data_IF_730146086247
#
_entry.id   IF_730146086247
#
_cell.length_a   1.000
_cell.length_b   1.000
_cell.length_c   1.000
_cell.angle_alpha   90.00
_cell.angle_beta   90.00
_cell.angle_gamma   90.00
#
_symmetry.space_group_name_H-M   'P 1'
#
loop_
_entity.id
_entity.type
_entity.pdbx_description
1 polymer ?
#
# COMPACT_ATOMS: atom_id res chain seq x y z
N UNK A 1 47.24 93.58 27.32
CA UNK A 1 45.60 93.05 27.53
C UNK A 1 44.39 93.17 26.10
N UNK A 2 45.24 91.77 25.95
CA UNK A 2 44.75 91.66 24.42
C UNK A 2 43.68 89.73 24.12
N UNK A 3 42.46 89.73 24.45
CA UNK A 3 41.44 88.77 24.69
C UNK A 3 41.85 88.25 23.75
N UNK A 4 41.84 86.90 23.49
CA UNK A 4 42.23 86.43 22.28
C UNK A 4 40.75 85.17 21.79
N UNK A 5 40.36 85.55 20.94
CA UNK A 5 38.79 84.56 21.23
C UNK A 5 39.57 83.66 19.76
N UNK A 6 39.14 82.09 20.14
CA UNK A 6 39.48 81.04 19.72
C UNK A 6 37.95 80.24 19.03
N UNK A 7 37.74 80.24 17.60
CA UNK A 7 36.49 80.03 17.03
C UNK A 7 36.87 78.23 17.06
N UNK A 8 35.31 77.95 17.73
CA UNK A 8 35.43 76.78 17.50
C UNK A 8 34.74 75.96 16.20
N UNK A 9 34.90 75.45 15.15
CA UNK A 9 33.71 74.74 14.23
C UNK A 9 33.83 73.02 14.75
N UNK A 10 32.57 73.28 14.65
CA UNK A 10 31.53 71.78 14.70
C UNK A 10 31.69 70.92 13.98
N UNK A 11 32.59 70.00 13.82
CA UNK A 11 32.02 68.71 12.83
C UNK A 11 30.75 67.82 12.93
N UNK A 12 30.09 67.79 12.46
CA UNK A 12 29.14 67.15 12.46
C UNK A 12 29.20 65.76 11.93
N UNK A 13 29.27 64.53 12.78
CA UNK A 13 29.58 62.89 12.78
C UNK A 13 28.21 62.92 12.15
N UNK A 14 27.96 62.47 10.81
CA UNK A 14 26.36 61.53 10.49
C UNK A 14 26.56 60.17 10.27
N UNK A 15 26.56 59.62 11.41
CA UNK A 15 25.91 57.99 11.69
C UNK A 15 25.35 57.46 10.63
N UNK A 16 25.70 56.80 9.77
CA UNK A 16 25.00 56.04 9.15
C UNK A 16 24.59 54.60 9.96
N UNK A 17 23.56 54.07 10.73
CA UNK A 17 22.94 53.67 11.27
C UNK A 17 22.37 52.35 9.68
N UNK A 18 23.30 51.14 9.44
CA UNK A 18 23.07 50.17 8.42
C UNK A 18 22.14 49.12 9.37
N UNK A 19 21.13 49.39 9.03
CA UNK A 19 20.00 48.31 9.83
C UNK A 19 20.23 46.88 8.68
N UNK A 20 21.23 46.00 9.45
CA UNK A 20 21.45 44.88 9.13
C UNK A 20 19.78 44.26 9.09
N UNK A 21 19.22 43.97 8.20
CA UNK A 21 18.31 42.81 8.11
C UNK A 21 18.22 41.32 8.42
N UNK A 22 18.40 41.20 9.72
CA UNK A 22 18.91 38.91 10.14
C UNK A 22 17.52 38.94 9.24
N UNK A 23 18.35 38.28 8.64
CA UNK A 23 17.39 36.89 7.82
C UNK A 23 17.37 36.05 9.26
N UNK A 24 16.35 36.10 9.11
CA UNK A 24 16.14 35.37 10.70
C UNK A 24 16.27 33.48 9.56
N UNK A 25 17.27 32.71 10.09
CA UNK A 25 17.77 31.44 9.71
C UNK A 25 16.10 30.94 10.03
N UNK A 26 14.99 30.58 8.82
CA UNK A 26 14.20 29.54 9.26
C UNK A 26 14.61 28.57 10.25
N UNK A 27 14.02 28.33 11.57
CA UNK A 27 14.41 27.63 12.02
C UNK A 27 13.90 26.06 11.43
N UNK A 28 14.93 24.78 11.98
CA UNK A 28 14.24 23.79 10.84
C UNK A 28 13.11 23.65 11.68
N UNK A 29 11.48 22.96 10.64
CA UNK A 29 10.71 22.80 11.18
C UNK A 29 10.58 20.95 11.12
N UNK A 30 10.08 20.73 11.91
CA UNK A 30 10.03 18.84 12.07
C UNK A 30 8.65 18.81 11.77
N UNK A 31 8.25 18.09 10.49
CA UNK A 31 6.74 17.47 10.65
C UNK A 31 6.84 16.43 10.97
N UNK A 32 5.77 15.73 11.23
CA UNK A 32 5.69 14.28 11.83
C UNK A 32 5.00 13.29 10.37
N UNK A 33 5.59 12.39 10.42
CA UNK A 33 5.10 11.25 9.44
C UNK A 33 4.23 9.85 10.24
N UNK A 34 3.37 9.74 9.74
CA UNK A 34 2.58 8.01 9.93
C UNK A 34 2.65 7.75 8.90
N UNK A 35 3.13 5.99 8.95
CA UNK A 35 3.17 5.25 8.06
C UNK A 35 3.10 3.70 8.60
N UNK A 36 2.60 2.70 7.35
CA UNK A 36 2.77 1.23 7.87
C UNK A 36 4.44 0.86 7.14
N UNK A 37 4.93 0.27 5.72
CA UNK A 37 5.80 -0.08 5.14
C UNK A 37 6.95 -0.41 5.72
N UNK A 38 6.88 -1.30 7.19
CA UNK A 38 7.81 -1.72 8.27
C UNK A 38 9.14 -0.63 8.62
N UNK A 39 9.66 -1.38 9.43
CA UNK A 39 10.75 -0.41 10.05
C UNK A 39 12.18 -1.11 9.49
N UNK A 40 13.19 -0.40 9.19
CA UNK A 40 14.16 -0.64 8.69
C UNK A 40 15.41 0.41 8.79
N UNK A 41 15.29 0.82 9.67
CA UNK A 41 16.25 2.30 10.04
C UNK A 41 17.91 1.55 10.39
N UNK A 42 18.19 -0.09 10.38
CA UNK A 42 19.23 -0.17 10.91
C UNK A 42 19.87 -0.01 9.44
N UNK A 43 19.22 -0.10 8.37
CA UNK A 43 19.97 -0.56 7.07
C UNK A 43 19.84 0.65 6.18
N UNK A 44 18.64 1.21 6.43
CA UNK A 44 18.48 2.26 5.41
C UNK A 44 18.43 3.50 6.04
N UNK A 45 18.40 4.34 7.62
CA UNK A 45 18.24 5.35 8.35
C UNK A 45 19.50 6.44 7.72
N UNK A 46 20.69 5.90 7.50
CA UNK A 46 21.56 7.52 6.90
C UNK A 46 21.91 6.96 5.73
N UNK A 47 21.02 6.46 4.54
CA UNK A 47 21.33 6.43 3.28
C UNK A 47 20.44 7.50 2.68
N UNK A 48 20.79 8.11 1.43
CA UNK A 48 20.27 8.50 1.20
C UNK A 48 20.41 8.45 -0.86
N UNK A 49 21.09 7.82 -1.16
CA UNK A 49 21.02 7.31 -2.54
C UNK A 49 20.43 5.49 -2.36
N UNK A 50 19.27 6.83 -3.18
CA UNK A 50 17.69 5.81 -3.63
C UNK A 50 18.77 4.80 -4.23
N UNK A 51 19.77 4.31 -5.26
CA UNK A 51 19.51 3.17 -6.04
C UNK A 51 19.89 1.92 -5.04
N UNK A 52 20.45 2.54 -3.91
CA UNK A 52 20.76 1.35 -2.54
C UNK A 52 19.16 0.60 -1.92
N UNK A 53 18.60 1.42 -2.08
CA UNK A 53 16.83 1.21 -1.70
C UNK A 53 16.16 -0.11 -2.44
N UNK A 54 16.12 -0.99 -1.73
CA UNK A 54 15.30 -2.19 -2.03
C UNK A 54 13.87 -2.27 -1.11
N UNK A 55 13.10 -2.61 -1.90
CA UNK A 55 11.43 -3.18 -1.06
C UNK A 55 10.79 -2.14 -0.61
N UNK A 56 9.49 -2.13 -0.08
CA UNK A 56 8.71 -0.52 0.25
C UNK A 56 9.37 -0.01 1.69
N UNK A 57 9.81 -0.82 2.79
CA UNK A 57 10.84 -0.20 3.60
C UNK A 57 11.78 0.88 3.41
N UNK A 58 12.61 0.12 2.89
CA UNK A 58 13.93 0.96 2.44
C UNK A 58 13.69 2.14 1.44
N UNK A 59 12.80 2.08 -0.06
CA UNK A 59 12.22 2.95 -0.43
C UNK A 59 11.96 4.11 0.41
N UNK A 60 11.35 4.05 0.85
CA UNK A 60 9.91 5.03 1.14
C UNK A 60 11.37 5.91 2.35
N UNK A 61 12.22 5.19 3.26
CA UNK A 61 13.04 5.41 4.35
C UNK A 61 14.23 6.39 3.41
N UNK A 62 14.79 5.76 2.51
CA UNK A 62 15.37 6.59 1.88
C UNK A 62 15.23 7.77 1.15
N UNK A 63 14.11 7.90 0.51
CA UNK A 63 13.33 8.79 -0.02
C UNK A 63 13.26 10.03 0.81
N UNK A 64 12.80 9.25 1.96
CA UNK A 64 12.49 10.35 3.51
C UNK A 64 13.78 11.20 3.57
N UNK A 65 15.01 10.20 3.96
CA UNK A 65 16.19 10.71 4.17
C UNK A 65 16.71 11.88 3.50
N UNK A 66 16.38 11.69 1.91
CA UNK A 66 16.85 12.29 0.63
C UNK A 66 16.30 13.82 0.68
N UNK A 67 14.93 13.50 0.99
CA UNK A 67 14.37 15.01 1.46
C UNK A 67 14.83 15.65 2.31
N UNK A 68 14.91 14.62 3.67
CA UNK A 68 15.52 15.92 4.88
C UNK A 68 17.03 16.43 4.34
N UNK A 69 17.87 15.73 3.44
CA UNK A 69 19.28 16.64 3.20
C UNK A 69 18.80 17.53 2.07
N UNK A 70 17.66 17.38 1.27
CA UNK A 70 17.78 18.16 -0.07
C UNK A 70 16.81 19.18 0.05
N UNK A 71 15.98 19.25 0.91
CA UNK A 71 15.07 20.28 0.62
C UNK A 71 15.51 21.74 1.07
N UNK A 72 15.11 22.88 0.74
CA UNK A 72 15.25 24.02 0.34
C UNK A 72 14.67 24.69 1.75
N UNK A 73 13.42 24.17 2.75
CA UNK A 73 12.95 24.75 3.73
C UNK A 73 13.62 24.48 5.23
N UNK A 74 14.30 23.86 4.97
CA UNK A 74 15.01 23.04 6.52
C UNK A 74 14.16 22.02 7.01
N UNK A 75 13.26 22.07 6.02
CA UNK A 75 12.45 20.85 7.21
C UNK A 75 12.87 19.57 7.26
N UNK A 76 12.19 19.04 8.41
CA UNK A 76 12.61 17.19 8.47
C UNK A 76 11.77 16.89 8.81
N UNK A 77 11.75 15.37 8.42
CA UNK A 77 10.19 14.44 8.36
C UNK A 77 10.72 13.74 9.12
N UNK A 78 9.81 13.39 10.74
CA UNK A 78 10.40 12.92 11.76
C UNK A 78 9.17 11.56 11.54
N UNK A 79 9.93 10.12 11.24
CA UNK A 79 8.69 8.67 10.86
C UNK A 79 8.64 8.37 12.25
N UNK A 80 6.99 7.88 12.44
CA UNK A 80 6.66 7.13 13.27
C UNK A 80 5.77 5.71 12.21
N UNK A 81 6.57 3.83 12.68
CA UNK A 81 6.34 3.18 12.26
C UNK A 81 5.07 2.60 12.93
N UNK A 82 3.91 1.82 12.50
CA UNK A 82 3.07 1.13 12.88
C UNK A 82 2.82 -0.07 12.10
N UNK A 83 2.20 -1.09 12.36
CA UNK A 83 1.89 -2.52 12.39
C UNK A 83 0.70 -1.63 11.34
N UNK A 84 0.44 -2.41 10.21
CA UNK A 84 -0.56 -2.16 9.19
C UNK A 84 -1.68 -2.59 10.28
N UNK A 85 -1.90 -3.95 11.29
CA UNK A 85 -2.88 -4.46 11.53
C UNK A 85 -3.39 -3.09 12.65
N UNK A 86 -2.90 -2.46 12.98
CA UNK A 86 -3.02 -1.58 13.83
C UNK A 86 -3.00 -0.10 14.03
N UNK A 87 -2.94 0.29 12.49
CA UNK A 87 -2.05 1.45 11.86
C UNK A 87 -3.83 1.98 12.25
N UNK A 88 -4.59 1.70 11.18
CA UNK A 88 -5.68 2.77 11.27
C UNK A 88 -5.94 3.48 12.72
N UNK A 89 -6.64 2.11 13.62
CA UNK A 89 -6.76 2.08 14.79
C UNK A 89 -6.53 3.57 15.69
N UNK A 90 -4.73 3.41 15.52
CA UNK A 90 -3.66 4.40 16.13
C UNK A 90 -3.58 5.56 15.40
N UNK A 91 -3.98 5.60 14.14
CA UNK A 91 -4.51 6.94 13.26
C UNK A 91 -5.63 7.42 14.08
N UNK A 92 -6.80 6.80 13.93
CA UNK A 92 -7.86 7.14 14.79
C UNK A 92 -7.56 8.31 16.23
N UNK A 93 -6.85 7.34 17.17
CA UNK A 93 -6.70 7.53 18.30
C UNK A 93 -5.85 8.94 18.70
N UNK A 94 -5.11 9.35 17.54
CA UNK A 94 -4.10 10.85 16.90
C UNK A 94 -4.74 11.92 17.44
N UNK A 95 -6.41 11.63 17.03
CA UNK A 95 -7.14 12.70 16.59
C UNK A 95 -7.84 13.26 18.16
N UNK A 96 -8.01 12.17 19.15
CA UNK A 96 -8.58 12.28 20.41
C UNK A 96 -7.39 12.62 21.16
N UNK A 97 -5.94 12.54 21.11
CA UNK A 97 -5.22 12.80 21.80
C UNK A 97 -4.41 14.26 21.46
N UNK A 98 -4.69 14.61 20.28
CA UNK A 98 -4.50 15.84 19.96
C UNK A 98 -2.99 15.73 19.43
N UNK A 99 -2.27 14.66 19.33
CA UNK A 99 -1.39 13.84 18.33
C UNK A 99 -1.18 13.29 17.05
N UNK A 100 -1.91 14.49 16.19
CA UNK A 100 -2.19 14.65 15.06
C UNK A 100 -0.92 14.56 14.29
N UNK A 101 -0.86 13.78 13.25
CA UNK A 101 0.64 13.25 12.01
C UNK A 101 0.38 14.42 11.16
N UNK A 102 1.51 14.70 10.58
CA UNK A 102 1.16 16.10 9.23
C UNK A 102 1.29 15.64 8.42
N UNK A 103 1.52 14.35 7.81
CA UNK A 103 1.34 13.41 7.06
C UNK A 103 1.08 11.98 7.01
N UNK A 104 0.21 11.30 6.70
CA UNK A 104 0.27 10.14 6.98
C UNK A 104 -0.57 8.74 5.50
N UNK A 105 0.07 7.77 5.25
CA UNK A 105 -0.20 7.44 4.41
C UNK A 105 -1.94 6.61 4.51
N UNK A 106 -2.19 6.55 3.35
CA UNK A 106 -3.76 5.85 3.57
C UNK A 106 -4.34 5.07 2.58
N UNK A 107 -4.98 3.97 2.54
CA UNK A 107 -5.52 3.41 1.53
C UNK A 107 -6.68 4.25 0.83
N UNK A 108 -6.91 4.06 -0.58
CA UNK A 108 -7.87 4.66 -1.04
C UNK A 108 -9.18 4.22 -0.34
N UNK A 109 -9.88 2.95 -0.06
CA UNK A 109 -10.65 2.28 -0.02
C UNK A 109 -11.11 2.40 1.63
N UNK A 110 -9.97 3.38 2.59
CA UNK A 110 -10.33 3.37 3.98
C UNK A 110 -10.46 5.07 4.08
N UNK A 111 -9.64 5.81 2.74
CA UNK A 111 -10.44 7.32 2.70
C UNK A 111 -11.50 7.58 3.25
N UNK A 112 -12.59 7.45 2.83
CA UNK A 112 -14.13 7.75 3.33
C UNK A 112 -14.02 8.01 4.60
N UNK A 113 -13.80 6.96 5.42
CA UNK A 113 -14.15 7.04 6.71
C UNK A 113 -13.18 7.79 7.49
N UNK A 114 -12.59 8.61 6.64
CA UNK A 114 -11.87 10.23 7.55
C UNK A 114 -12.40 11.34 6.71
N UNK A 115 -12.68 11.18 5.08
CA UNK A 115 -12.70 12.54 4.43
C UNK A 115 -14.48 12.46 4.94
N UNK A 116 -15.42 11.84 5.41
CA UNK A 116 -16.67 11.93 5.79
C UNK A 116 -17.20 12.25 6.98
N UNK A 117 -15.65 12.41 7.93
CA UNK A 117 -15.96 13.10 9.15
C UNK A 117 -15.09 14.25 8.96
N UNK A 118 -14.48 14.68 7.89
CA UNK A 118 -13.99 15.90 7.92
C UNK A 118 -12.49 16.01 9.04
N UNK A 119 -12.13 14.49 8.44
CA UNK A 119 -10.78 14.63 9.29
C UNK A 119 -9.49 14.55 8.58
N UNK A 120 -9.61 15.20 7.39
CA UNK A 120 -8.60 15.49 6.28
C UNK A 120 -8.76 17.24 5.70
N UNK A 121 -7.29 17.56 5.98
CA UNK A 121 -7.39 18.47 4.69
C UNK A 121 -8.01 18.54 3.36
N UNK A 122 -8.18 19.64 2.74
CA UNK A 122 -8.99 19.49 1.49
C UNK A 122 -7.51 19.84 0.50
N UNK A 123 -6.89 18.72 -0.53
CA UNK A 123 -5.23 19.39 -1.44
C UNK A 123 -5.68 19.63 -2.32
N UNK A 124 -7.35 19.87 -3.16
CA UNK A 124 -7.11 20.38 -4.29
C UNK A 124 -6.37 21.35 -4.63
N UNK A 125 -6.57 23.15 -3.87
CA UNK A 125 -5.28 23.96 -4.03
C UNK A 125 -4.16 23.59 -3.75
N UNK A 126 -3.24 23.05 -2.67
CA UNK A 126 -2.59 22.93 -2.68
C UNK A 126 -1.67 22.13 -3.98
N UNK A 127 -2.22 21.01 -4.36
CA UNK A 127 -1.99 20.46 -5.04
C UNK A 127 -1.33 21.46 -6.71
N UNK A 128 -2.77 22.20 -6.72
CA UNK A 128 -2.46 22.78 -8.30
C UNK A 128 -1.54 23.64 -7.97
N UNK A 129 -1.17 24.49 -6.48
CA UNK A 129 -0.53 25.41 -5.92
C UNK A 129 1.35 24.79 -6.62
N UNK A 130 1.17 23.68 -5.93
CA UNK A 130 2.29 22.68 -6.00
C UNK A 130 2.79 22.52 -7.74
N UNK A 131 2.54 22.67 -8.39
CA UNK A 131 2.17 22.12 -9.85
C UNK A 131 2.02 20.70 -10.26
N UNK A 132 1.38 20.05 -9.50
CA UNK A 132 0.76 18.40 -9.56
C UNK A 132 -0.17 18.53 -10.52
N UNK A 133 -0.49 18.10 -11.52
CA UNK A 133 -1.16 18.40 -12.51
C UNK A 133 -2.52 17.33 -12.39
N UNK A 134 -3.49 17.46 -12.40
CA UNK A 134 -4.10 16.41 -12.12
C UNK A 134 -4.79 15.37 -13.18
N UNK A 135 -4.46 15.69 -14.43
CA UNK A 135 -4.40 14.97 -15.85
C UNK A 135 -3.32 14.08 -16.20
N UNK A 136 -2.20 14.24 -14.95
CA UNK A 136 -1.25 13.29 -15.04
C UNK A 136 -1.14 11.84 -14.13
N UNK A 137 -2.63 12.30 -13.38
CA UNK A 137 -3.03 10.89 -12.85
C UNK A 137 -3.99 9.98 -13.50
N UNK A 138 -3.98 8.43 -13.21
CA UNK A 138 -5.23 7.55 -13.60
C UNK A 138 -6.38 7.83 -13.52
N UNK A 139 -7.73 8.01 -14.45
CA UNK A 139 -8.88 8.59 -13.67
C UNK A 139 -9.43 7.68 -13.04
N UNK A 140 -9.26 6.53 -12.69
CA UNK A 140 -9.76 5.99 -11.23
C UNK A 140 -8.68 5.90 -9.62
N UNK A 141 -7.39 6.53 -10.22
CA UNK A 141 -7.07 6.75 -8.70
C UNK A 141 -7.20 8.52 -8.18
N UNK A 142 -7.53 9.20 -9.38
CA UNK A 142 -7.76 10.68 -8.82
C UNK A 142 -9.38 10.54 -8.40
N UNK A 143 -10.88 9.44 -8.98
CA UNK A 143 -11.64 9.49 -8.73
C UNK A 143 -11.36 8.72 -6.97
N UNK A 144 -11.01 7.90 -6.46
CA UNK A 144 -10.62 7.60 -5.03
C UNK A 144 -10.32 8.39 -4.54
N UNK A 145 -9.16 9.20 -4.83
CA UNK A 145 -9.02 9.90 -3.96
C UNK A 145 -9.53 11.61 -3.85
N UNK A 146 -10.63 11.48 -4.44
CA UNK A 146 -12.14 12.68 -4.45
C UNK A 146 -13.03 12.57 -3.30
N UNK A 147 -13.53 12.93 -2.78
CA UNK A 147 -14.66 12.95 -2.01
C UNK A 147 -15.06 14.40 -2.29
N UNK A 148 -16.83 14.59 -2.45
CA UNK A 148 -17.72 15.83 -2.41
C UNK A 148 -17.25 17.10 -3.70
N UNK A 149 -16.47 16.51 -4.70
CA UNK A 149 -16.05 17.02 -5.50
C UNK A 149 -14.67 17.69 -5.21
N UNK A 150 -13.77 17.53 -3.81
CA UNK A 150 -12.36 17.99 -3.20
C UNK A 150 -11.50 16.57 -3.55
N UNK A 151 -10.33 16.68 -3.98
CA UNK A 151 -9.48 16.00 -3.39
C UNK A 151 -8.88 16.19 -2.33
N UNK A 152 -8.66 14.75 -1.77
CA UNK A 152 -8.42 14.77 -0.20
C UNK A 152 -7.17 13.91 -0.05
N UNK A 153 -6.99 13.47 -0.80
CA UNK A 153 -5.69 12.73 -0.69
C UNK A 153 -4.32 12.93 -2.17
N UNK A 154 -3.28 12.78 -2.20
CA UNK A 154 -2.05 12.50 -3.48
C UNK A 154 -2.29 10.63 -3.82
N UNK A 155 -2.64 10.54 -4.67
CA UNK A 155 -2.47 9.20 -5.29
C UNK A 155 -1.21 9.04 -5.53
N UNK A 156 -1.04 7.10 -5.06
CA UNK A 156 0.54 7.08 -5.02
C UNK A 156 1.08 5.98 -5.91
N UNK A 157 0.03 4.80 -5.85
CA UNK A 157 0.27 3.45 -6.15
C UNK A 157 -0.99 3.16 -6.90
N UNK A 158 -1.31 1.96 -7.74
CA UNK A 158 -2.23 1.07 -7.54
C UNK A 158 -1.26 -0.25 -7.02
N UNK A 159 -2.02 -1.14 -6.22
CA UNK A 159 -0.96 -2.83 -5.59
C UNK A 159 -3.07 -3.19 -5.73
N UNK A 160 -2.38 -4.58 -6.13
CA UNK A 160 -3.38 -5.98 -6.45
C UNK A 160 -2.53 -7.31 -5.80
N UNK A 161 -2.92 -8.17 -5.38
CA UNK A 161 -2.80 -9.18 -5.56
C UNK A 161 -1.86 -10.53 -6.84
N UNK A 162 -0.88 -11.28 -6.42
CA UNK A 162 -0.31 -11.58 -7.45
C UNK A 162 -0.26 -12.91 -7.03
N UNK A 163 0.26 -14.16 -8.03
CA UNK A 163 0.94 -15.20 -7.86
C UNK A 163 2.25 -14.79 -7.73
N UNK A 164 3.58 -15.18 -6.37
CA UNK A 164 5.00 -14.99 -6.76
C UNK A 164 5.38 -16.68 -6.74
N UNK A 165 5.58 -16.79 -7.83
CA UNK A 165 6.08 -17.93 -7.77
C UNK A 165 7.59 -18.62 -7.58
N UNK A 166 7.79 -19.76 -7.49
CA UNK A 166 8.81 -20.75 -7.22
C UNK A 166 9.06 -21.67 -8.18
N UNK A 167 9.65 -20.80 -9.26
CA UNK A 167 10.35 -22.22 -10.43
C UNK A 167 11.07 -22.84 -10.21
N UNK A 168 11.69 -23.24 -9.21
CA UNK A 168 12.77 -24.58 -8.81
C UNK A 168 11.53 -25.54 -8.65
N UNK A 169 10.55 -25.13 -7.97
CA UNK A 169 9.59 -26.36 -7.45
C UNK A 169 8.49 -26.97 -8.60
N UNK A 170 8.49 -25.58 -8.97
CA UNK A 170 7.41 -25.99 -10.49
C UNK A 170 8.12 -26.80 -11.26
N UNK A 171 9.09 -26.84 -11.75
CA UNK A 171 9.83 -27.33 -12.91
C UNK A 171 10.17 -28.81 -12.06
N UNK A 172 10.32 -29.05 -10.38
CA UNK A 172 9.88 -30.54 -9.96
C UNK A 172 9.16 -31.33 -9.86
N UNK A 173 7.81 -30.23 -10.00
CA UNK A 173 6.71 -31.08 -10.01
C UNK A 173 6.48 -30.95 -11.70
N UNK A 174 6.99 -30.71 -12.76
CA UNK A 174 6.85 -31.27 -14.00
C UNK A 174 5.65 -29.87 -14.64
N UNK A 175 5.55 -28.50 -13.66
CA UNK A 175 4.44 -27.49 -13.84
C UNK A 175 5.06 -26.32 -14.48
N UNK A 176 6.25 -26.11 -15.35
CA UNK A 176 7.00 -25.48 -16.02
C UNK A 176 6.66 -25.69 -17.54
N UNK A 177 6.43 -24.69 -17.94
CA UNK A 177 5.81 -24.02 -19.69
C UNK A 177 7.20 -24.38 -20.50
N UNK A 178 7.37 -24.56 -21.65
CA UNK A 178 8.70 -24.80 -22.82
C UNK A 178 9.01 -23.48 -22.37
N UNK A 179 8.87 -22.33 -22.80
CA UNK A 179 9.54 -20.65 -22.62
C UNK A 179 9.73 -20.62 -21.08
N UNK A 180 9.43 -21.13 -20.07
CA UNK A 180 9.94 -20.97 -18.92
C UNK A 180 8.85 -20.60 -18.32
N UNK A 181 7.66 -20.07 -18.49
CA UNK A 181 6.51 -19.57 -17.39
C UNK A 181 6.25 -20.43 -16.69
N UNK A 182 5.14 -20.41 -15.27
CA UNK A 182 4.92 -21.44 -14.64
C UNK A 182 3.25 -21.89 -15.55
N UNK A 183 3.23 -22.78 -15.67
CA UNK A 183 2.04 -23.61 -15.39
C UNK A 183 0.69 -23.55 -14.89
N UNK A 184 -0.30 -22.50 -14.98
CA UNK A 184 -1.31 -21.55 -13.65
C UNK A 184 -2.24 -22.30 -14.17
N UNK A 185 -3.61 -22.67 -13.33
CA UNK A 185 -4.44 -23.13 -13.17
C UNK A 185 -5.80 -22.49 -14.24
N UNK A 186 -6.61 -22.80 -14.83
CA UNK A 186 -7.73 -21.97 -16.14
C UNK A 186 -8.93 -22.29 -14.88
N UNK A 187 -9.03 -22.89 -14.10
CA UNK A 187 -10.42 -22.51 -13.01
C UNK A 187 -10.20 -23.57 -11.65
N UNK A 188 -11.32 -23.08 -11.03
CA UNK A 188 -11.10 -23.66 -9.72
C UNK A 188 -10.48 -25.32 -9.17
N UNK A 189 -11.41 -26.05 -9.64
CA UNK A 189 -10.86 -27.33 -10.13
C UNK A 189 -9.53 -28.01 -10.50
N UNK A 190 -9.04 -27.18 -11.43
CA UNK A 190 -7.64 -27.15 -11.98
C UNK A 190 -6.68 -26.69 -11.30
N UNK A 191 -7.13 -25.71 -10.08
CA UNK A 191 -6.51 -25.28 -8.94
C UNK A 191 -5.79 -26.69 -8.01
N UNK A 192 -7.22 -27.03 -7.81
CA UNK A 192 -6.98 -28.15 -6.63
C UNK A 192 -5.99 -28.99 -7.35
N UNK A 193 -6.34 -29.92 -8.60
CA UNK A 193 -5.61 -30.61 -9.22
C UNK A 193 -4.47 -30.68 -9.47
N UNK A 194 -4.05 -29.38 -9.66
CA UNK A 194 -2.43 -29.22 -9.91
C UNK A 194 -1.86 -28.89 -8.66
N UNK A 195 -2.39 -28.45 -7.64
CA UNK A 195 -2.24 -28.36 -5.54
C UNK A 195 -2.19 -29.38 -6.18
N UNK A 196 -2.53 -30.76 -5.58
CA UNK A 196 -2.52 -31.87 -5.49
C UNK A 196 -1.55 -32.91 -6.36
N UNK A 197 -1.22 -32.43 -7.51
CA UNK A 197 -0.02 -33.08 -8.64
C UNK A 197 1.43 -32.40 -7.78
N UNK A 198 1.26 -31.09 -7.82
CA UNK A 198 2.64 -30.31 -6.67
C UNK A 198 3.31 -31.06 -5.48
N UNK A 199 2.05 -31.17 -4.87
CA UNK A 199 1.72 -31.72 -3.03
C UNK A 199 2.77 -33.34 -3.62
N UNK A 200 1.80 -34.17 -4.26
CA UNK A 200 2.75 -35.53 -4.47
C UNK A 200 3.98 -35.45 -5.46
N UNK A 201 4.39 -34.21 -6.09
CA UNK A 201 5.62 -34.34 -6.86
C UNK A 201 6.60 -33.76 -6.12
N UNK A 202 6.70 -32.54 -4.72
CA UNK A 202 7.55 -31.93 -4.32
C UNK A 202 7.07 -32.69 -2.47
N UNK A 203 6.28 -33.00 -2.15
CA UNK A 203 5.99 -33.51 -0.96
C UNK A 203 5.19 -31.65 -0.23
N UNK A 204 5.55 -30.71 -1.00
CA UNK A 204 5.45 -29.59 -0.16
C UNK A 204 3.83 -28.93 -0.30
N UNK A 205 3.11 -27.81 0.42
CA UNK A 205 1.86 -27.21 0.01
C UNK A 205 2.46 -26.51 -0.89
N UNK A 206 1.14 -26.27 -2.08
CA UNK A 206 1.11 -25.51 -3.55
C UNK A 206 1.05 -24.26 -3.10
N UNK A 207 0.47 -23.63 -1.62
CA UNK A 207 0.31 -22.75 -1.84
C UNK A 207 0.90 -21.99 -0.40
N UNK A 208 1.52 -20.87 -0.47
CA UNK A 208 1.57 -19.75 0.76
C UNK A 208 0.76 -19.14 0.78
N UNK A 209 0.16 -18.87 1.94
CA UNK A 209 -0.62 -17.57 2.25
C UNK A 209 -0.93 -16.88 3.82
N UNK A 210 -1.24 -15.80 4.23
CA UNK A 210 -1.23 -15.79 5.81
C UNK A 210 -2.78 -16.28 5.87
N UNK A 211 -2.93 -16.80 6.74
CA UNK A 211 -4.14 -17.74 7.12
C UNK A 211 -4.48 -17.30 8.80
N UNK A 212 -3.51 -16.85 9.56
CA UNK A 212 -4.09 -16.58 10.67
C UNK A 212 -4.17 -15.44 11.49
N UNK A 213 -3.74 -14.34 10.69
CA UNK A 213 -3.56 -13.22 11.14
C UNK A 213 -5.12 -12.04 11.14
N UNK A 214 -5.07 -10.73 11.11
CA UNK A 214 -5.88 -10.00 11.23
C UNK A 214 -5.46 -9.57 9.48
N UNK A 215 -4.50 -9.51 8.64
CA UNK A 215 -4.27 -9.10 7.29
C UNK A 215 -4.86 -9.40 6.20
N UNK A 216 -5.89 -10.90 6.42
CA UNK A 216 -7.07 -10.63 5.67
C UNK A 216 -6.44 -11.16 4.24
N UNK A 217 -5.10 -11.89 3.97
CA UNK A 217 -5.09 -12.06 2.91
C UNK A 217 -5.88 -13.45 2.09
N UNK A 218 -6.59 -14.01 2.58
CA UNK A 218 -7.92 -14.84 1.88
C UNK A 218 -9.21 -13.92 1.98
N UNK A 219 -9.50 -12.81 2.78
CA UNK A 219 -10.34 -12.12 2.22
C UNK A 219 -10.51 -11.49 0.94
N UNK A 220 -8.93 -11.24 0.57
CA UNK A 220 -8.72 -10.30 -0.42
C UNK A 220 -8.94 -11.53 -1.81
N UNK A 221 -8.56 -12.67 -1.48
CA UNK A 221 -8.52 -13.62 -2.43
C UNK A 221 -9.98 -13.80 -2.67
N UNK A 222 -10.82 -14.06 -1.17
CA UNK A 222 -12.57 -14.24 -1.38
C UNK A 222 -13.30 -13.29 -2.42
N UNK A 223 -12.71 -12.09 -2.05
CA UNK A 223 -13.09 -10.75 -3.20
C UNK A 223 -13.11 -11.31 -4.43
N UNK A 224 -11.77 -11.17 -4.78
CA UNK A 224 -11.18 -11.60 -5.77
C UNK A 224 -11.93 -12.98 -6.39
N UNK A 225 -12.54 -14.15 -6.13
CA UNK A 225 -13.25 -14.97 -6.60
C UNK A 225 -14.70 -14.58 -6.64
N UNK A 226 -15.07 -13.52 -5.82
CA UNK A 226 -16.92 -13.53 -5.86
C UNK A 226 -16.61 -12.24 -6.98
N UNK A 227 -15.72 -11.50 -7.32
CA UNK A 227 -15.46 -10.61 -8.75
C UNK A 227 -15.47 -11.43 -9.79
N UNK A 228 -14.84 -12.33 -9.67
CA UNK A 228 -14.62 -13.35 -10.97
C UNK A 228 -15.70 -13.67 -11.46
N UNK A 229 -16.57 -14.31 -10.58
CA UNK A 229 -18.79 -14.85 -10.79
C UNK A 229 -18.98 -13.54 -10.86
N UNK A 230 -18.69 -11.87 -10.79
CA UNK A 230 -19.47 -11.25 -11.53
C UNK A 230 -20.49 -10.70 -10.29
N UNK A 231 -19.73 -10.54 -8.60
CA UNK A 231 -20.91 -10.44 -7.99
C UNK A 231 -20.01 -9.73 -6.81
N UNK A 232 -20.46 -8.50 -6.49
CA UNK A 232 -19.66 -7.49 -5.49
C UNK A 232 -20.32 -7.93 -4.08
N UNK A 233 -19.11 -8.05 -3.11
CA UNK A 233 -19.17 -8.44 -1.83
C UNK A 233 -20.07 -7.13 -0.81
N UNK A 234 -20.46 -6.05 -1.59
CA UNK A 234 -20.90 -4.95 -0.76
C UNK A 234 -21.26 -4.06 -2.25
N UNK A 235 -22.38 -3.69 -2.06
CA UNK A 235 -23.18 -2.61 -2.94
C UNK A 235 -22.74 -1.97 -3.38
N UNK A 236 -22.66 -1.15 -4.27
CA UNK A 236 -21.71 0.31 -4.70
C UNK A 236 -22.26 1.49 -4.01
N UNK A 237 -23.28 1.38 -3.75
CA UNK A 237 -23.89 2.39 -2.44
C UNK A 237 -23.70 1.95 -1.10
N UNK A 238 -22.86 1.22 -0.67
CA UNK A 238 -22.72 0.80 0.46
C UNK A 238 -23.98 0.41 1.85
N UNK A 239 -24.53 -0.16 0.88
CA UNK A 239 -25.82 -0.32 1.88
C UNK A 239 -26.40 -1.67 1.90
N UNK A 240 -25.76 -2.46 1.21
CA UNK A 240 -26.31 -3.92 1.45
C UNK A 240 -25.05 -4.96 1.07
N UNK A 241 -24.71 -6.48 1.51
CA UNK A 241 -23.64 -7.39 1.65
C UNK A 241 -24.07 -8.24 0.68
N UNK A 242 -23.39 -9.02 -0.08
CA UNK A 242 -23.68 -9.95 -1.09
C UNK A 242 -23.19 -11.04 -0.68
N UNK A 243 -22.42 -11.54 0.26
CA UNK A 243 -21.57 -12.65 0.64
C UNK A 243 -22.30 -14.41 0.36
N UNK A 244 -23.67 -14.01 1.27
CA UNK A 244 -24.65 -15.64 1.54
C UNK A 244 -25.25 -15.85 0.19
N UNK A 245 -24.31 -16.02 -0.69
CA UNK A 245 -24.97 -16.26 -2.78
C UNK A 245 -24.35 -17.79 -3.09
N UNK A 246 -24.77 -18.31 -4.01
CA UNK A 246 -24.41 -19.41 -4.65
C UNK A 246 -22.70 -18.96 -5.36
N UNK A 247 -22.54 -17.96 -5.43
CA UNK A 247 -21.23 -17.38 -5.84
C UNK A 247 -19.93 -17.63 -4.93
N UNK A 248 -20.51 -16.70 -3.57
CA UNK A 248 -19.93 -17.00 -1.97
C UNK A 248 -19.93 -18.47 -1.68
N UNK A 249 -20.82 -19.25 -2.05
CA UNK A 249 -20.43 -20.98 -1.33
C UNK A 249 -19.34 -21.44 -2.46
N UNK A 250 -19.39 -20.93 -3.79
CA UNK A 250 -18.14 -21.78 -4.62
C UNK A 250 -16.84 -20.94 -4.18
N UNK A 251 -16.90 -19.79 -3.94
CA UNK A 251 -15.60 -18.85 -3.53
C UNK A 251 -15.11 -19.68 -1.94
N UNK A 252 -15.85 -19.77 -1.21
CA UNK A 252 -15.79 -20.42 0.00
C UNK A 252 -14.95 -21.89 -0.02
N UNK A 253 -16.20 -22.77 -0.83
CA UNK A 253 -15.72 -24.30 -1.17
C UNK A 253 -14.61 -24.17 -1.61
N UNK A 254 -14.08 -23.85 -2.71
CA UNK A 254 -12.50 -23.67 -2.88
C UNK A 254 -11.44 -23.45 -2.55
N UNK A 255 -11.81 -21.79 -1.28
CA UNK A 255 -10.47 -21.69 -0.07
C UNK A 255 -10.72 -22.85 0.73
N UNK A 256 -11.79 -23.56 1.08
CA UNK A 256 -11.82 -24.74 2.34
C UNK A 256 -10.64 -25.86 1.67
N UNK A 257 -11.53 -26.26 0.62
CA UNK A 257 -10.50 -27.17 -0.54
C UNK A 257 -9.24 -26.87 -0.69
N UNK A 258 -8.46 -25.84 -0.79
CA UNK A 258 -7.22 -25.49 -0.75
C UNK A 258 -6.58 -26.30 0.93
N UNK A 259 -7.43 -26.25 1.70
CA UNK A 259 -6.99 -26.36 3.40
C UNK A 259 -6.78 -27.64 3.61
N UNK A 260 -8.33 -28.12 3.24
CA UNK A 260 -8.23 -29.72 3.66
C UNK A 260 -8.09 -30.56 3.03
N UNK A 261 -7.46 -29.95 1.67
CA UNK A 261 -6.61 -31.40 0.92
C UNK A 261 -4.95 -31.07 1.51
N UNK A 262 -4.75 -30.15 2.31
CA UNK A 262 -3.78 -29.79 2.84
C UNK A 262 -2.33 -29.28 1.61
N UNK A 263 -3.06 -27.95 1.09
CA UNK A 263 -2.43 -27.25 -0.34
C UNK A 263 -1.90 -26.46 0.26
N UNK A 264 -2.81 -25.89 1.59
CA UNK A 264 -1.90 -24.89 1.87
C UNK A 264 -1.86 -25.18 3.98
N UNK A 265 -0.99 -24.46 4.20
CA UNK A 265 -0.32 -24.52 5.82
C UNK A 265 -1.39 -23.29 6.40
N UNK A 266 -2.41 -24.35 7.24
CA UNK A 266 -3.36 -23.09 7.78
C UNK A 266 -2.34 -22.18 9.06
N UNK A 267 -1.03 -22.59 9.46
CA UNK A 267 -0.43 -22.43 10.75
C UNK A 267 0.43 -20.81 10.36
N UNK A 268 0.46 -20.49 9.11
CA UNK A 268 0.99 -19.24 8.84
C UNK A 268 0.34 -18.19 9.30
N UNK A 269 1.13 -16.88 9.36
CA UNK A 269 1.26 -15.87 9.94
C UNK A 269 1.37 -15.18 8.32
N UNK A 270 1.72 -13.57 8.12
CA UNK A 270 1.89 -12.91 7.18
C UNK A 270 3.38 -12.90 7.00
N UNK A 271 4.51 -12.66 7.81
CA UNK A 271 6.05 -12.84 7.89
C UNK A 271 6.00 -14.66 7.91
N UNK A 272 5.50 -15.66 8.12
CA UNK A 272 5.67 -17.28 8.15
C UNK A 272 5.29 -17.95 6.62
N UNK A 273 4.10 -16.71 6.31
CA UNK A 273 3.78 -17.01 4.99
C UNK A 273 5.11 -16.70 3.60
N UNK A 274 5.50 -15.36 3.95
CA UNK A 274 7.05 -14.82 3.07
C UNK A 274 8.42 -15.56 3.59
N UNK A 275 8.28 -15.88 4.92
CA UNK A 275 9.37 -16.50 5.22
C UNK A 275 9.70 -18.47 4.27
N UNK A 276 8.59 -18.89 4.05
CA UNK A 276 8.19 -20.30 4.02
C UNK A 276 8.61 -20.44 2.50
N UNK A 277 7.87 -19.12 1.50
CA UNK A 277 7.76 -19.21 0.23
C UNK A 277 9.63 -18.95 -0.17
N UNK A 278 10.33 -17.59 0.66
CA UNK A 278 11.55 -17.81 0.63
C UNK A 278 12.43 -19.01 0.99
N UNK A 279 12.07 -19.69 1.49
CA UNK A 279 12.73 -21.25 2.42
C UNK A 279 12.24 -22.01 1.09
N UNK A 280 11.94 -22.09 0.01
CA UNK A 280 11.13 -23.09 -1.02
C UNK A 280 10.07 -24.00 -0.43
N UNK A 281 9.86 -23.75 0.53
CA UNK A 281 8.12 -24.71 1.28
C UNK A 281 7.60 -24.53 0.82
N UNK A 282 6.98 -23.74 -0.56
CA UNK A 282 5.73 -23.83 -0.65
C UNK A 282 5.73 -23.14 -2.76
N UNK A 283 5.23 -23.90 -3.62
CA UNK A 283 5.34 -23.45 -4.72
C UNK A 283 4.85 -22.27 -5.18
N UNK A 284 3.75 -21.40 -4.60
CA UNK A 284 3.06 -20.58 -4.93
C UNK A 284 2.87 -19.60 -3.62
N UNK A 285 3.51 -17.82 -3.55
CA UNK A 285 3.08 -17.34 -2.06
C UNK A 285 1.78 -16.35 -3.24
N UNK A 286 0.84 -16.39 -2.52
CA UNK A 286 -0.36 -15.37 -2.59
C UNK A 286 -0.11 -14.05 -1.57
N UNK A 287 0.45 -13.23 -2.83
CA UNK A 287 0.58 -11.97 -1.87
C UNK A 287 0.75 -10.65 -2.54
N UNK A 288 1.02 -9.34 -2.71
CA UNK A 288 1.06 -8.19 -3.37
C UNK A 288 1.75 -8.06 -4.22
N UNK A 289 1.84 -7.11 -5.03
CA UNK A 289 2.61 -6.36 -5.99
C UNK A 289 3.86 -5.63 -5.08
N UNK A 290 3.55 -5.45 -3.73
CA UNK A 290 4.87 -5.32 -2.95
C UNK A 290 5.76 -6.12 -2.88
N UNK A 291 5.26 -6.89 -3.17
CA UNK A 291 6.55 -8.01 -2.67
C UNK A 291 7.30 -8.59 -3.87
N UNK A 292 7.68 -7.82 -5.00
CA UNK A 292 7.99 -8.89 -6.32
C UNK A 292 9.30 -7.92 -6.20
N UNK A 293 9.76 -6.93 -5.60
CA UNK A 293 11.16 -6.75 -5.74
C UNK A 293 12.18 -7.12 -4.89
N UNK A 294 11.33 -7.44 -3.58
CA UNK A 294 11.63 -8.25 -2.06
C UNK A 294 12.20 -9.34 -2.58
N UNK A 295 11.38 -10.08 -2.99
CA UNK A 295 11.53 -11.77 -3.71
C UNK A 295 12.54 -11.77 -4.52
N UNK A 296 12.68 -10.99 -5.79
CA UNK A 296 13.37 -10.83 -6.82
C UNK A 296 14.66 -11.03 -6.13
N UNK A 297 15.16 -9.78 -5.58
CA UNK A 297 16.27 -9.27 -4.91
C UNK A 297 17.00 -10.84 -3.82
N UNK A 298 15.85 -11.19 -2.88
CA UNK A 298 16.01 -12.01 -2.19
C UNK A 298 16.88 -13.55 -3.07
N UNK A 299 15.91 -13.92 -4.21
CA UNK A 299 16.40 -15.28 -4.89
C UNK A 299 17.95 -14.79 -5.58
N UNK A 300 17.66 -13.38 -6.06
CA UNK A 300 18.96 -13.66 -7.19
C UNK A 300 20.40 -12.97 -6.16
N UNK A 301 19.75 -12.76 -4.95
CA UNK A 301 21.16 -12.53 -3.60
C UNK A 301 21.90 -14.32 -3.22
N UNK A 302 21.28 -15.16 -3.78
CA UNK A 302 21.71 -16.47 -3.36
C UNK A 302 21.75 -16.64 -1.79
N UNK A 303 21.13 -16.02 -0.86
CA UNK A 303 20.75 -16.03 0.36
C UNK A 303 19.83 -16.95 0.70
N UNK A 304 18.62 -16.97 0.03
CA UNK A 304 17.19 -17.61 -0.27
C UNK A 304 17.38 -19.03 -0.94
N UNK A 305 16.72 -19.68 -0.19
CA UNK A 305 16.38 -21.24 -1.14
C UNK A 305 15.70 -21.33 -2.25
N UNK A 306 15.35 -20.17 -2.53
CA UNK A 306 14.12 -19.55 -3.70
C UNK A 306 15.18 -19.02 -4.54
N UNK A 307 15.27 -20.06 -5.63
CA UNK A 307 16.74 -19.50 -6.45
C UNK A 307 16.09 -18.49 -7.68
N UNK A 308 15.31 -19.14 -8.36
CA UNK A 308 14.25 -19.01 -9.69
C UNK A 308 12.63 -18.59 -9.38
N UNK A 309 13.11 -17.07 -9.70
CA UNK A 309 11.44 -16.48 -9.08
C UNK A 309 10.80 -16.06 -10.18
N UNK A 310 10.01 -16.12 -10.68
CA UNK A 310 8.66 -15.40 -11.27
C UNK A 310 7.39 -14.68 -10.56
N UNK A 311 6.55 -13.62 -11.41
CA UNK A 311 5.39 -13.66 -10.78
C UNK A 311 3.96 -13.81 -11.92
N UNK A 312 3.29 -13.94 -11.26
CA UNK A 312 1.87 -14.23 -12.69
C UNK A 312 0.65 -13.73 -11.88
N UNK A 313 0.04 -13.02 -12.54
CA UNK A 313 -1.62 -12.42 -12.68
C UNK A 313 -2.27 -13.31 -11.74
N UNK A 314 -3.11 -13.35 -10.56
CA UNK A 314 -4.01 -14.34 -10.03
C UNK A 314 -4.63 -14.80 -11.02
N UNK A 315 -4.80 -16.33 -11.16
CA UNK A 315 -5.48 -16.27 -12.65
C UNK A 315 -7.34 -16.64 -12.68
N UNK A 316 -7.54 -16.59 -13.75
CA UNK A 316 -9.18 -16.66 -13.95
C UNK A 316 -9.59 -18.29 -13.58
N UNK A 317 -10.09 -18.32 -12.62
CA UNK A 317 -10.46 -19.50 -11.74
C UNK A 317 -11.86 -19.49 -12.24
N UNK A 318 -12.77 -18.36 -12.53
CA UNK A 318 -14.20 -18.31 -12.90
C UNK A 318 -14.43 -17.51 -13.88
N UNK A 319 -15.68 -16.77 -14.95
CA UNK A 319 -15.80 -16.76 -15.65
C UNK A 319 -15.36 -14.94 -16.38
N UNK A 320 -14.87 -14.17 -15.05
CA UNK A 320 -14.25 -12.74 -15.17
C UNK A 320 -12.60 -13.11 -14.80
N UNK A 321 -11.80 -12.16 -15.28
CA UNK A 321 -10.31 -11.85 -14.85
C UNK A 321 -10.38 -10.76 -14.41
N UNK A 322 -11.00 -10.89 -13.35
CA UNK A 322 -10.82 -9.59 -11.83
C UNK A 322 -9.68 -9.98 -10.99
N UNK A 323 -9.03 -9.37 -10.50
CA UNK A 323 -8.44 -9.40 -9.05
C UNK A 323 -8.68 -8.43 -7.98
N UNK A 324 -8.27 -8.68 -6.88
CA UNK A 324 -8.48 -7.71 -5.82
C UNK A 324 -7.49 -6.59 -5.69
N UNK A 325 -8.05 -5.49 -5.90
CA UNK A 325 -6.67 -3.60 -5.97
C UNK A 325 -7.12 -3.00 -4.98
N UNK A 326 -6.15 -2.48 -4.46
CA UNK A 326 -6.10 -1.09 -3.63
C UNK A 326 -4.95 0.26 -4.39
N UNK A 327 -5.05 1.29 -3.41
CA UNK A 327 -4.63 2.05 -3.72
C UNK A 327 -3.57 2.59 -2.52
N UNK A 328 -2.28 2.97 -2.35
CA UNK A 328 -1.94 4.15 -1.40
C UNK A 328 -2.04 5.33 -1.94
N UNK A 329 -2.64 6.00 -0.81
CA UNK A 329 -2.44 7.67 -0.74
C UNK A 329 -1.56 8.59 0.15
N UNK A 330 -1.05 9.79 -0.04
CA UNK A 330 -0.91 10.39 0.95
C UNK A 330 -2.03 11.70 1.63
N UNK A 331 -2.20 11.59 2.58
CA UNK A 331 -3.05 12.80 3.03
C UNK A 331 -2.53 13.72 3.65
N UNK A 332 -2.72 14.74 4.80
CA UNK A 332 -2.41 15.95 5.57
C UNK A 332 -4.04 15.81 6.04
N UNK A 333 -3.57 15.02 7.70
CA UNK A 333 -4.71 15.23 8.71
C UNK A 333 -4.82 16.15 9.20
N UNK A 334 -6.48 16.54 9.16
CA UNK A 334 -6.86 17.93 9.70
C UNK A 334 -6.46 18.26 11.00
N UNK A 335 -5.68 19.18 11.13
CA UNK A 335 -5.22 19.66 12.65
C UNK A 335 -5.43 20.76 12.66
N UNK A 336 -6.03 21.88 12.98
CA UNK A 336 -6.48 23.10 13.46
C UNK A 336 -5.59 24.46 14.20
N UNK A 337 -4.08 23.25 14.98
CA UNK A 337 -3.07 23.90 15.21
C UNK A 337 -1.93 23.52 14.97
N UNK A 338 -1.97 22.83 13.43
CA UNK A 338 -0.76 23.18 12.59
C UNK A 338 -0.38 24.41 12.12
N UNK A 339 1.32 24.73 12.46
CA UNK A 339 1.39 26.18 11.72
C UNK A 339 1.44 26.81 10.03
N UNK A 340 1.63 27.08 9.84
CA UNK A 340 1.73 27.18 8.51
C UNK A 340 2.80 27.05 7.85
N UNK A 341 3.95 27.47 8.29
CA UNK A 341 5.40 26.57 8.07
C UNK A 341 5.21 25.02 8.09
N UNK A 342 4.53 24.27 9.03
CA UNK A 342 4.31 22.95 9.12
C UNK A 342 3.80 22.49 8.04
N UNK A 343 2.50 23.09 7.51
CA UNK A 343 1.69 23.01 6.12
C UNK A 343 2.38 23.12 4.67
N UNK A 344 3.32 23.93 5.38
CA UNK A 344 3.89 24.28 3.79
C UNK A 344 5.44 23.36 3.55
N UNK A 345 5.80 22.78 4.42
CA UNK A 345 6.34 21.19 4.83
C UNK A 345 5.96 20.18 4.43
N UNK A 346 4.18 20.13 5.03
CA UNK A 346 4.13 18.84 4.53
C UNK A 346 3.45 18.54 3.20
N UNK A 347 3.18 20.03 2.45
CA UNK A 347 3.30 19.76 1.47
C UNK A 347 4.28 20.44 0.15
N UNK A 348 5.46 20.22 0.75
CA UNK A 348 6.82 20.11 -0.20
C UNK A 348 7.18 18.84 0.11
N UNK A 349 6.88 17.79 1.04
CA UNK A 349 7.10 16.52 1.19
C UNK A 349 6.14 15.64 0.20
N UNK A 350 4.54 16.16 0.07
CA UNK A 350 3.87 15.68 -0.84
C UNK A 350 4.63 15.66 -2.37
N UNK A 351 4.88 17.20 -2.46
CA UNK A 351 5.57 17.68 -3.95
C UNK A 351 6.56 16.38 -4.29
N UNK A 352 7.55 16.59 -3.14
CA UNK A 352 8.51 15.77 -3.63
C UNK A 352 8.07 13.89 -3.55
N UNK A 353 7.67 13.43 -2.99
CA UNK A 353 7.02 12.30 -3.20
C UNK A 353 6.21 12.42 -4.80
N UNK A 354 5.47 12.74 -4.89
CA UNK A 354 5.00 13.35 -6.21
C UNK A 354 6.26 13.10 -7.31
N UNK A 355 7.21 13.44 -7.43
CA UNK A 355 8.26 13.96 -8.40
C UNK A 355 9.13 12.32 -8.10
N UNK A 356 9.29 11.67 -7.29
CA UNK A 356 10.34 10.30 -7.33
C UNK A 356 8.74 9.56 -7.36
N UNK A 357 7.72 9.53 -7.70
CA UNK A 357 7.20 8.27 -7.84
C UNK A 357 7.57 6.75 -8.67
N UNK A 358 8.37 7.62 -9.70
CA UNK A 358 9.05 6.22 -10.29
C UNK A 358 9.60 5.68 -9.62
N UNK A 359 10.49 6.29 -8.46
CA UNK A 359 11.46 4.99 -7.36
C UNK A 359 10.14 4.19 -6.57
N UNK A 360 9.19 4.54 -5.59
CA UNK A 360 8.00 4.06 -5.78
C UNK A 360 7.84 2.76 -6.24
N UNK A 361 8.03 2.64 -7.69
CA UNK A 361 6.95 1.84 -8.62
C UNK A 361 8.68 0.95 -8.59
N UNK A 362 9.59 0.81 -8.25
CA UNK A 362 10.80 -0.51 -8.06
C UNK A 362 9.85 -1.30 -7.55
N UNK A 363 9.02 -1.01 -6.31
CA UNK A 363 8.86 -1.80 -5.02
C UNK A 363 8.08 -3.56 -5.86
N UNK A 364 7.40 -2.63 -7.14
CA UNK A 364 6.36 -3.65 -7.80
C UNK A 364 4.81 -3.02 -8.11
N UNK A 365 4.88 -2.19 -7.41
CA UNK A 365 3.60 -1.14 -7.37
C UNK A 365 3.27 -0.81 -8.57
N UNK A 366 2.32 -0.57 -9.23
CA UNK A 366 1.92 0.49 -10.36
C UNK A 366 1.98 1.69 -9.99
N UNK A 367 2.81 2.42 -10.78
CA UNK A 367 2.50 3.77 -10.66
C UNK A 367 0.65 4.52 -11.40
N UNK A 368 0.59 5.47 -10.81
CA UNK A 368 -1.00 6.27 -11.11
C UNK A 368 -0.82 6.82 -11.52
N UNK A 369 0.55 7.42 -11.70
CA UNK A 369 1.04 8.62 -12.90
C UNK A 369 1.11 8.31 -14.45
N UNK A 370 0.71 8.54 -15.27
CA UNK A 370 0.34 8.22 -16.55
C UNK A 370 2.44 8.52 -17.57
N UNK A 371 2.46 9.91 -16.95
CA UNK A 371 3.66 10.27 -17.49
C UNK A 371 5.13 8.78 -16.86
N UNK A 372 4.55 8.10 -15.98
CA UNK A 372 5.36 7.20 -15.36
C UNK A 372 5.16 5.91 -15.63
N UNK A 373 4.02 5.89 -16.41
CA UNK A 373 3.84 4.52 -16.67
C UNK A 373 4.13 4.57 -18.09
N UNK A 374 4.08 5.47 -19.02
CA UNK A 374 4.72 5.77 -20.29
C UNK A 374 5.80 5.41 -20.51
N UNK A 375 6.74 5.88 -19.23
CA UNK A 375 8.25 6.07 -19.55
C UNK A 375 9.18 4.97 -19.36
N UNK A 376 9.97 4.71 -20.38
CA UNK A 376 10.52 3.63 -20.84
C UNK A 376 11.28 2.54 -19.64
N UNK A 377 11.80 3.71 -18.95
CA UNK A 377 12.20 3.37 -17.52
C UNK A 377 11.28 2.33 -16.76
N UNK A 378 10.18 2.93 -16.74
CA UNK A 378 8.84 1.88 -16.01
C UNK A 378 8.71 0.67 -16.43
N UNK A 379 8.79 0.52 -17.55
CA UNK A 379 8.44 -0.11 -18.82
C UNK A 379 9.26 -1.16 -18.62
N UNK A 380 10.32 -0.82 -18.19
CA UNK A 380 11.83 -1.69 -17.79
C UNK A 380 12.44 -2.47 -16.67
N UNK A 381 11.33 -2.10 -16.08
CA UNK A 381 11.74 -2.77 -14.59
C UNK A 381 11.30 -3.70 -14.86
N UNK A 382 11.79 -5.01 -13.68
CA UNK A 382 12.11 -6.74 -13.58
C UNK A 382 10.57 -6.87 -13.40
N UNK A 383 10.02 -7.79 -14.27
CA UNK A 383 8.69 -8.81 -14.33
C UNK A 383 7.58 -8.11 -14.56
N UNK A 384 7.36 -6.35 -14.96
CA UNK A 384 6.68 -5.65 -15.42
C UNK A 384 5.91 -6.34 -16.34
N UNK A 385 6.42 -6.90 -17.09
CA UNK A 385 5.21 -8.08 -18.25
C UNK A 385 4.77 -9.41 -17.79
N UNK A 386 4.96 -9.67 -17.13
CA UNK A 386 4.87 -11.25 -16.35
C UNK A 386 3.21 -10.67 -15.57
N UNK A 387 2.53 -9.22 -15.14
CA UNK A 387 1.14 -8.99 -14.32
C UNK A 387 1.14 -7.72 -15.14
N UNK A 388 1.34 -7.24 -16.62
CA UNK A 388 0.83 -6.52 -16.93
C UNK A 388 -0.81 -6.13 -17.08
N UNK A 389 -1.11 -7.54 -17.45
CA UNK A 389 -2.73 -7.37 -17.11
C UNK A 389 -3.18 -7.34 -16.06
N UNK A 390 -2.70 -7.03 -14.38
CA UNK A 390 -2.95 -6.56 -13.19
C UNK A 390 -4.14 -5.27 -13.28
N UNK A 391 -3.35 -4.29 -13.80
CA UNK A 391 -3.48 -3.13 -14.11
C UNK A 391 -5.03 -2.84 -14.52
N UNK A 392 -5.50 -3.55 -15.69
CA UNK A 392 -6.39 -3.53 -16.51
C UNK A 392 -7.53 -4.33 -15.13
N UNK A 393 -7.32 -6.07 -14.95
CA UNK A 393 -8.20 -6.30 -14.39
C UNK A 393 -8.35 -6.36 -12.97
N UNK A 394 -7.57 -5.21 -12.08
CA UNK A 394 -7.42 -4.66 -10.93
C UNK A 394 -9.19 -3.87 -10.59
N UNK A 395 -9.63 -4.64 -9.76
CA UNK A 395 -10.89 -4.37 -9.11
C UNK A 395 -11.06 -3.43 -7.82
N UNK A 396 -11.10 -2.79 -7.46
CA UNK A 396 -11.18 -2.16 -6.04
C UNK A 396 -12.43 -2.41 -5.24
N UNK A 397 -12.11 -2.00 -3.67
CA UNK A 397 -13.43 -2.30 -3.01
C UNK A 397 -13.82 -1.34 -3.46
N UNK A 398 -15.68 -1.09 -3.15
CA UNK A 398 -16.10 -0.08 -3.04
C UNK A 398 -16.43 1.19 -1.90
N UNK A 399 -16.13 2.05 -1.84
CA UNK A 399 -16.03 3.16 -1.16
C UNK A 399 -16.57 3.57 -0.17
N UNK A 400 -17.07 2.81 0.87
CA UNK A 400 -18.05 2.56 1.92
C UNK A 400 -17.54 3.21 3.30
N UNK A 401 -18.48 3.99 4.08
CA UNK A 401 -17.38 4.04 5.59
C UNK A 401 -17.38 2.89 6.12
N UNK A 402 -16.22 2.86 6.96
CA UNK A 402 -16.44 1.47 7.83
C UNK A 402 -15.39 0.54 6.91
N UNK A 403 -15.00 0.62 5.86
CA UNK A 403 -14.45 -0.19 5.44
C UNK A 403 -13.42 -1.27 5.67
N UNK A 404 -12.30 -0.76 6.79
CA UNK A 404 -11.72 -2.01 7.71
C UNK A 404 -12.51 -2.30 8.69
N UNK A 405 -14.13 -1.75 9.24
CA UNK A 405 -14.71 -3.06 9.80
C UNK A 405 -15.63 -3.81 8.84
N UNK A 406 -15.77 -3.48 8.12
CA UNK A 406 -16.46 -4.67 6.75
C UNK A 406 -15.39 -5.54 6.68
N UNK A 407 -14.05 -5.21 6.40
CA UNK A 407 -13.22 -6.23 6.31
C UNK A 407 -12.94 -7.14 7.38
N UNK A 408 -12.67 -6.75 8.62
CA UNK A 408 -12.88 -7.57 9.83
C UNK A 408 -13.78 -8.35 10.46
N UNK A 409 -15.08 -7.90 9.80
CA UNK A 409 -16.19 -8.67 10.02
C UNK A 409 -16.01 -10.05 9.12
N UNK A 410 -15.24 -9.95 7.82
CA UNK A 410 -15.29 -11.14 7.15
C UNK A 410 -14.10 -12.22 7.96
N UNK A 411 -12.79 -11.31 8.16
CA UNK A 411 -11.47 -12.59 8.04
C UNK A 411 -11.74 -13.49 9.46
N UNK A 412 -12.60 -13.09 10.37
CA UNK A 412 -12.59 -14.00 11.90
C UNK A 412 -13.62 -15.26 10.80
N UNK A 413 -14.67 -15.02 10.27
CA UNK A 413 -15.60 -16.26 9.82
C UNK A 413 -14.74 -16.83 8.38
N UNK A 414 -14.22 -15.82 7.90
CA UNK A 414 -13.83 -16.72 6.64
C UNK A 414 -12.62 -17.74 7.04
N UNK A 415 -11.56 -17.23 8.19
CA UNK A 415 -11.01 -17.87 9.09
C UNK A 415 -11.37 -19.29 9.54
N UNK A 416 -12.61 -19.03 10.39
CA UNK A 416 -12.73 -20.42 10.91
C UNK A 416 -13.27 -21.77 10.20
N UNK A 417 -13.76 -21.15 8.91
CA UNK A 417 -13.73 -22.58 8.04
C UNK A 417 -12.27 -23.78 7.91
N UNK A 418 -10.75 -23.18 8.63
CA UNK A 418 -9.60 -23.60 8.49
C UNK A 418 -9.31 -23.78 9.70
N UNK A 419 -9.47 -22.99 10.32
CA UNK A 419 -8.96 -22.77 12.03
C UNK A 419 -9.69 -24.04 12.85
N UNK A 420 -11.15 -23.92 12.50
CA UNK A 420 -12.20 -24.78 13.26
C UNK A 420 -12.84 -25.32 12.75
N UNK A 421 -12.60 -25.91 11.74
CA UNK A 421 -13.49 -26.68 10.66
C UNK A 421 -14.57 -26.25 10.74
N UNK A 422 -14.61 -24.69 10.54
CA UNK A 422 -16.77 -24.35 10.19
C UNK A 422 -16.96 -24.50 8.81
N UNK A 423 -18.28 -25.10 8.45
CA UNK A 423 -18.79 -25.39 7.19
C UNK A 423 -19.16 -24.16 6.38
N UNK A 424 -18.20 -24.13 4.91
CA UNK A 424 -18.37 -22.90 4.39
C UNK A 424 -19.62 -22.45 4.58
N UNK A 425 -20.54 -23.16 4.50
CA UNK A 425 -22.34 -22.22 4.16
C UNK A 425 -22.41 -21.72 5.40
N UNK A 426 -22.05 -22.41 6.59
CA UNK A 426 -22.40 -20.98 7.84
C UNK A 426 -21.23 -20.04 8.05
N UNK A 427 -20.22 -20.56 7.55
CA UNK A 427 -19.32 -18.95 7.47
C UNK A 427 -19.81 -17.92 6.78
N UNK A 428 -19.84 -18.45 5.61
CA UNK A 428 -20.83 -17.41 4.79
C UNK A 428 -21.43 -16.13 5.24
N UNK A 429 -23.03 -17.04 6.27
CA UNK A 429 -24.07 -16.62 6.88
C UNK A 429 -23.71 -15.74 7.58
N UNK A 430 -22.49 -16.31 8.41
CA UNK A 430 -21.81 -15.42 9.84
C UNK A 430 -21.70 -14.12 9.09
N UNK A 431 -20.68 -14.14 7.64
CA UNK A 431 -19.83 -12.69 7.45
C UNK A 431 -20.59 -11.73 6.59
N UNK A 432 -21.63 -12.55 6.21
CA UNK A 432 -23.43 -11.95 5.63
C UNK A 432 -23.84 -11.12 7.31
N UNK A 433 -24.11 -11.71 7.34
CA UNK A 433 -24.79 -10.96 8.89
C UNK A 433 -23.86 -9.92 10.02
N UNK A 434 -22.15 -10.21 9.53
CA UNK A 434 -21.13 -9.86 10.49
C UNK A 434 -21.39 -8.34 9.55
N UNK A 435 -21.03 -8.26 8.34
CA UNK A 435 -20.78 -7.24 7.49
C UNK A 435 -22.23 -6.40 7.26
N UNK A 436 -23.61 -6.46 7.15
CA UNK A 436 -24.88 -6.43 7.03
C UNK A 436 -24.68 -5.32 8.70
N UNK A 437 -24.24 -6.03 9.76
CA UNK A 437 -24.10 -5.68 11.06
C UNK A 437 -23.40 -3.61 11.16
N UNK A 438 -22.59 -4.41 10.10
CA UNK A 438 -21.47 -2.95 10.01
C UNK A 438 -21.86 -1.67 9.31
N UNK A 439 -23.16 -2.39 8.19
CA UNK A 439 -23.31 -0.87 7.30
C UNK A 439 -24.48 -0.48 7.64
N UNK A 440 -25.38 -1.10 8.54
CA UNK A 440 -26.07 -0.55 9.44
C UNK A 440 -25.64 0.65 10.25
N UNK A 441 -24.38 0.51 10.46
CA UNK A 441 -24.20 1.67 11.60
C UNK A 441 -23.72 3.14 10.87
N UNK A 442 -23.82 2.86 9.26
CA UNK A 442 -22.87 3.78 8.64
C UNK A 442 -24.53 4.48 8.08
N UNK A 443 -25.37 4.07 8.33
CA UNK A 443 -27.09 5.04 7.72
C UNK A 443 -27.41 5.93 9.16
#
# INVERSE_FOLDING_TARGET
MMRNLKTFRALALATLLATTASAGSAGAVDISLLRFFGECNTEYGTVTDISKANGECGIITVLTNKFNAENTLGAKVVTQTVEWGAYYDQLTATYSTGNIPDVAVMHASVMPNFSGRDLLTPLSGPLKELGIPSDDFVPAALKNATANGEIYALPFDLHALLFHVNMDLMKQANMANPDGSPMLPKSADELIAQGKKFKEATGKPFIASESQSAEGMMVRFFDTLMWQQGVDVVSADGKAASIDTPEGLNAAKLISAIYSEGLANPALDYPGSEQAFLNGEAGILLNGTWGVDNYDSQAKSGKAALKSYRVANVPQLFANQKVWADSHMWVIPKDENRSAEKTKAAEAFLKFLYDNNYEWSRTGHLSVRQSVLDSAAFKALPHRNEFAATATNATALPQVQNQRAVYNAMITDLNAMWLTGTEPQAALSAMQAGVERVLRRNR
#
